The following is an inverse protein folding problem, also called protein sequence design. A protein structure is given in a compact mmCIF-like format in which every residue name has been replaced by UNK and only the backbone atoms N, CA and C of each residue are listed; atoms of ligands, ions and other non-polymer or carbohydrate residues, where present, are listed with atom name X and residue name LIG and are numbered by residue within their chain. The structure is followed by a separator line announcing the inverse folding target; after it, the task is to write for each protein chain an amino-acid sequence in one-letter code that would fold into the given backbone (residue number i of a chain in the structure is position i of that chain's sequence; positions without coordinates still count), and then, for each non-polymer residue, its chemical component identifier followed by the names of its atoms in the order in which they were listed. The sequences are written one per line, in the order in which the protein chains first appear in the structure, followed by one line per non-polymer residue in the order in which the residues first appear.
data_IF_001633782975
#
_entry.id   IF_001633782975
#
_cell.length_a   1.000
_cell.length_b   1.000
_cell.length_c   1.000
_cell.angle_alpha   90.00
_cell.angle_beta   90.00
_cell.angle_gamma   90.00
#
_symmetry.space_group_name_H-M   'P 1'
#
loop_
_entity.id
_entity.type
_entity.pdbx_description
1 polymer ?
#
# COMPACT_ATOMS: atom_id res chain seq x y z
N UNK A 1 -21.91 -35.47 11.30
CA UNK A 1 -20.86 -34.29 11.68
C UNK A 1 -20.99 -32.70 11.30
N UNK A 2 -20.89 -32.42 12.37
CA UNK A 2 -21.43 -31.39 13.29
C UNK A 2 -20.22 -30.42 12.33
N UNK A 3 -20.98 -29.20 11.35
CA UNK A 3 -20.10 -28.06 11.04
C UNK A 3 -19.38 -27.13 12.29
N UNK A 4 -18.17 -27.17 12.08
CA UNK A 4 -17.37 -26.38 12.85
C UNK A 4 -18.12 -24.94 13.27
N UNK A 5 -18.54 -24.44 14.39
CA UNK A 5 -18.91 -23.35 14.82
C UNK A 5 -17.70 -22.16 14.13
N UNK A 6 -18.64 -21.55 13.21
CA UNK A 6 -17.81 -20.11 12.87
C UNK A 6 -18.05 -19.41 13.81
N UNK A 7 -17.39 -19.16 14.29
CA UNK A 7 -17.09 -18.14 15.44
C UNK A 7 -17.84 -16.59 14.72
N UNK A 8 -18.45 -16.02 14.84
CA UNK A 8 -19.12 -14.68 14.68
C UNK A 8 -18.00 -13.54 14.78
N UNK A 9 -17.24 -13.07 14.04
CA UNK A 9 -15.97 -12.07 13.88
C UNK A 9 -16.30 -11.09 15.19
N UNK A 10 -15.11 -11.37 15.82
CA UNK A 10 -15.29 -10.39 16.98
C UNK A 10 -15.80 -8.94 17.10
N UNK A 11 -16.26 -8.14 17.32
CA UNK A 11 -16.96 -6.87 16.70
C UNK A 11 -15.30 -5.48 17.16
N UNK A 12 -14.90 -5.06 16.17
CA UNK A 12 -14.27 -4.01 16.67
C UNK A 12 -14.32 -3.35 17.57
N UNK A 13 -13.14 -3.10 18.40
CA UNK A 13 -13.44 -2.20 19.73
C UNK A 13 -13.92 -0.53 19.09
N UNK A 14 -14.85 0.41 20.34
CA UNK A 14 -15.19 1.37 19.34
C UNK A 14 -14.28 2.94 19.18
N UNK A 15 -13.39 2.34 20.03
CA UNK A 15 -11.57 3.22 19.76
C UNK A 15 -10.73 2.86 18.75
N UNK A 16 -11.13 1.50 17.70
CA UNK A 16 -10.23 0.93 16.97
C UNK A 16 -9.92 2.20 15.73
N UNK A 17 -8.91 2.10 15.23
CA UNK A 17 -8.58 3.13 14.43
C UNK A 17 -9.20 3.11 12.83
N UNK A 18 -9.93 3.93 12.09
CA UNK A 18 -10.39 3.87 10.66
C UNK A 18 -9.65 3.14 10.14
N UNK A 19 -9.86 2.31 8.82
CA UNK A 19 -8.77 1.76 7.87
C UNK A 19 -10.07 1.36 6.91
N UNK A 20 -9.22 1.40 5.44
CA UNK A 20 -9.92 1.46 4.53
C UNK A 20 -10.42 -0.11 3.98
N UNK A 21 -11.22 -0.61 5.43
CA UNK A 21 -12.13 -2.09 5.41
C UNK A 21 -13.38 -2.13 4.84
N UNK A 22 -13.31 -1.65 3.29
CA UNK A 22 -15.15 -1.92 2.75
C UNK A 22 -15.70 -0.70 3.04
N UNK A 23 -16.69 -0.52 2.22
CA UNK A 23 -18.10 -1.62 2.51
C UNK A 23 -18.02 -2.31 1.71
N UNK A 24 -17.30 -2.46 0.47
CA UNK A 24 -17.62 -3.22 -0.62
C UNK A 24 -17.28 -4.35 -0.24
N UNK A 25 -16.21 -4.85 -0.50
CA UNK A 25 -15.23 -5.97 0.35
C UNK A 25 -14.42 -5.87 1.26
N UNK A 26 -15.27 -6.20 2.65
CA UNK A 26 -14.73 -5.93 4.04
C UNK A 26 -14.01 -7.34 3.92
N UNK A 27 -12.48 -7.36 3.33
CA UNK A 27 -11.79 -7.85 3.62
C UNK A 27 -10.41 -7.31 4.55
N UNK A 28 -9.89 -8.16 5.78
CA UNK A 28 -9.01 -7.14 6.30
C UNK A 28 -7.50 -7.86 5.88
N UNK A 29 -6.84 -7.04 4.48
CA UNK A 29 -5.74 -7.03 4.13
C UNK A 29 -4.37 -7.14 4.90
N UNK A 30 -4.57 -6.00 5.68
CA UNK A 30 -3.39 -5.87 6.86
C UNK A 30 -3.26 -7.09 7.55
N UNK A 31 -4.64 -7.50 8.27
CA UNK A 31 -4.34 -8.63 9.23
C UNK A 31 -3.82 -10.03 8.14
N UNK A 32 -4.18 -10.12 7.03
CA UNK A 32 -3.92 -10.98 6.13
C UNK A 32 -2.34 -10.96 5.73
N UNK A 33 -1.54 -9.71 5.18
CA UNK A 33 -0.36 -9.44 5.36
C UNK A 33 0.45 -9.47 6.65
N UNK A 34 0.14 -9.12 7.78
CA UNK A 34 0.98 -9.45 8.85
C UNK A 34 1.03 -10.66 9.66
N UNK A 35 0.32 -12.17 8.84
CA UNK A 35 -0.13 -13.35 9.79
C UNK A 35 1.49 -13.97 9.69
N UNK A 36 1.69 -14.84 10.39
CA UNK A 36 3.00 -15.36 10.18
C UNK A 36 2.92 -16.29 9.25
N UNK A 37 1.95 -17.20 9.02
CA UNK A 37 2.04 -18.84 8.46
C UNK A 37 2.32 -17.39 6.57
N UNK A 38 2.09 -16.49 6.46
CA UNK A 38 2.29 -15.96 5.38
C UNK A 38 1.09 -16.06 4.39
N UNK A 39 1.03 -15.75 2.91
CA UNK A 39 0.15 -15.12 2.29
C UNK A 39 -0.55 -17.29 1.40
N UNK A 40 0.20 -18.09 1.50
CA UNK A 40 -0.17 -19.00 1.44
C UNK A 40 1.30 -19.89 0.66
N UNK A 41 0.92 -21.39 -0.20
CA UNK A 41 2.32 -21.78 -0.17
C UNK A 41 1.76 -22.74 -1.59
N UNK A 42 2.37 -22.92 -2.38
CA UNK A 42 2.05 -23.31 -3.98
C UNK A 42 3.50 -24.32 -3.69
N UNK A 43 2.86 -25.69 -4.88
CA UNK A 43 3.41 -27.02 -5.04
C UNK A 43 5.35 -26.45 -5.13
N UNK A 44 5.97 -27.71 -5.10
CA UNK A 44 7.11 -27.29 -4.93
C UNK A 44 7.51 -27.26 -6.29
N UNK A 45 6.64 -28.25 -7.54
CA UNK A 45 7.03 -28.49 -9.22
C UNK A 45 6.49 -26.97 -9.99
N UNK A 46 5.78 -25.94 -9.10
CA UNK A 46 5.60 -24.78 -9.42
C UNK A 46 6.64 -23.60 -9.58
N UNK A 47 7.57 -23.90 -8.86
CA UNK A 47 8.53 -22.92 -8.21
C UNK A 47 9.77 -22.58 -9.91
N UNK A 48 10.03 -21.29 -9.63
CA UNK A 48 10.58 -20.57 -11.12
C UNK A 48 9.66 -20.67 -12.13
N UNK A 49 8.08 -20.73 -12.00
CA UNK A 49 7.21 -20.61 -13.14
C UNK A 49 7.50 -18.46 -13.54
N UNK A 50 7.77 -18.44 -14.65
CA UNK A 50 7.68 -17.44 -14.96
C UNK A 50 5.89 -16.66 -14.46
N UNK A 51 5.56 -15.49 -14.45
CA UNK A 51 4.57 -14.96 -14.53
C UNK A 51 4.57 -13.47 -15.03
N UNK A 52 3.89 -13.27 -16.13
CA UNK A 52 4.23 -11.98 -16.74
C UNK A 52 3.29 -10.92 -15.93
N UNK A 53 3.80 -9.40 -15.34
CA UNK A 53 3.14 -8.46 -14.83
C UNK A 53 3.42 -7.69 -16.12
N UNK A 54 2.68 -6.53 -16.66
CA UNK A 54 2.61 -5.80 -17.19
C UNK A 54 2.41 -4.23 -16.38
N UNK A 55 3.80 -3.53 -15.98
CA UNK A 55 3.01 -2.45 -15.73
C UNK A 55 3.93 -2.71 -14.03
N UNK A 56 5.01 -1.27 -13.86
CA UNK A 56 5.85 -1.62 -12.85
C UNK A 56 5.34 -0.39 -12.21
N UNK A 57 4.05 -0.26 -11.60
CA UNK A 57 3.70 0.76 -10.21
C UNK A 57 3.49 -0.52 -9.37
N UNK A 58 2.26 0.65 -8.53
CA UNK A 58 2.79 -0.48 -6.94
C UNK A 58 1.78 -1.56 -7.46
N UNK A 59 0.50 -1.65 -7.92
CA UNK A 59 -0.17 -2.73 -8.01
C UNK A 59 0.56 -4.10 -8.15
N UNK A 60 1.48 -3.61 -9.26
CA UNK A 60 2.48 -5.02 -10.30
C UNK A 60 3.59 -5.17 -9.73
N UNK A 61 4.01 -4.20 -8.92
CA UNK A 61 5.01 -4.87 -8.01
C UNK A 61 5.15 -4.97 -6.51
N UNK A 62 3.61 -4.49 -5.91
CA UNK A 62 3.33 -5.54 -4.70
C UNK A 62 2.32 -7.01 -4.90
N UNK A 63 2.31 -7.60 -6.39
CA UNK A 63 2.15 -8.65 -6.76
C UNK A 63 3.05 -8.89 -7.25
N UNK A 64 4.49 -8.95 -7.62
CA UNK A 64 5.47 -8.95 -8.71
C UNK A 64 6.01 -10.15 -7.01
N UNK A 65 6.23 -8.89 -6.13
CA UNK A 65 6.77 -9.14 -4.30
C UNK A 65 6.05 -10.20 -3.78
N UNK A 66 5.10 -10.18 -3.79
CA UNK A 66 4.32 -11.41 -3.29
C UNK A 66 4.02 -12.53 -3.72
N UNK A 67 4.32 -12.83 -5.46
CA UNK A 67 4.03 -13.95 -6.28
C UNK A 67 5.89 -14.49 -6.46
N UNK A 68 6.90 -13.75 -6.21
CA UNK A 68 8.49 -13.75 -5.65
C UNK A 68 8.53 -14.89 -4.14
N UNK A 69 7.53 -14.15 -3.48
CA UNK A 69 7.57 -15.20 -1.72
C UNK A 69 7.33 -15.99 -1.79
N UNK A 70 6.02 -16.33 -2.58
CA UNK A 70 5.72 -17.72 -3.31
C UNK A 70 6.53 -18.70 -3.68
N UNK A 71 7.70 -18.49 -4.20
CA UNK A 71 8.24 -19.22 -4.73
C UNK A 71 8.48 -19.13 -6.57
N UNK A 72 7.58 -18.04 -6.78
CA UNK A 72 7.19 -18.21 -8.71
C UNK A 72 8.49 -16.95 -9.41
N UNK A 73 8.92 -16.69 -10.61
CA UNK A 73 9.26 -15.65 -10.95
C UNK A 73 8.90 -15.04 -11.86
N UNK A 74 8.53 -13.78 -11.37
CA UNK A 74 7.72 -12.62 -12.01
C UNK A 74 8.06 -12.29 -13.24
N UNK A 75 8.10 -11.98 -13.88
CA UNK A 75 8.90 -10.98 -14.98
C UNK A 75 8.22 -9.75 -15.47
N UNK A 76 8.47 -8.55 -15.06
CA UNK A 76 7.74 -7.38 -14.60
C UNK A 76 8.05 -6.52 -16.23
N UNK A 77 7.07 -6.20 -17.37
CA UNK A 77 7.19 -5.06 -17.92
C UNK A 77 6.99 -3.76 -17.98
N UNK A 78 7.56 -2.36 -18.06
CA UNK A 78 7.34 -1.61 -17.80
C UNK A 78 7.57 -0.74 -18.80
N UNK A 79 6.19 0.18 -19.35
CA UNK A 79 6.69 0.43 -21.11
C UNK A 79 7.04 2.24 -20.94
N UNK A 80 6.83 2.65 -19.71
CA UNK A 80 7.56 3.85 -19.71
C UNK A 80 8.55 4.30 -18.29
N UNK A 81 8.34 3.81 -16.71
CA UNK A 81 8.80 4.18 -15.76
C UNK A 81 8.63 3.38 -14.50
N UNK A 82 9.15 3.60 -13.69
CA UNK A 82 9.37 2.24 -12.85
C UNK A 82 8.29 3.02 -11.51
N UNK A 83 7.35 3.14 -10.83
CA UNK A 83 7.00 3.46 -9.91
C UNK A 83 5.32 4.18 -10.57
N UNK A 84 5.39 4.34 -11.96
CA UNK A 84 3.95 5.08 -12.57
C UNK A 84 3.45 5.98 -12.02
N UNK A 85 2.23 5.86 -11.27
CA UNK A 85 1.60 7.34 -10.70
C UNK A 85 2.51 7.75 -9.40
N UNK A 86 3.19 6.89 -8.98
CA UNK A 86 3.99 7.09 -7.36
C UNK A 86 5.43 7.72 -8.20
N UNK A 87 5.38 9.26 -8.11
CA UNK A 87 6.24 9.58 -9.18
C UNK A 87 6.98 11.09 -7.78
N UNK A 88 8.15 11.03 -7.55
CA UNK A 88 8.72 11.30 -6.67
C UNK A 88 10.08 12.30 -7.55
N UNK A 89 9.93 13.34 -8.90
CA UNK A 89 11.12 13.84 -8.88
C UNK A 89 11.87 15.09 -8.59
N UNK A 90 13.29 14.35 -8.66
CA UNK A 90 14.41 15.68 -7.97
C UNK A 90 14.03 16.77 -8.41
N UNK A 91 14.45 18.07 -7.78
CA UNK A 91 14.37 19.63 -8.56
C UNK A 91 16.28 19.98 -9.10
N UNK A 92 16.42 20.09 -10.03
CA UNK A 92 17.92 20.47 -10.54
C UNK A 92 18.39 21.05 -9.20
N UNK A 93 20.11 21.19 -9.57
CA UNK A 93 20.54 21.55 -8.56
C UNK A 93 21.30 20.70 -7.05
N UNK A 94 20.14 19.05 -7.03
CA UNK A 94 21.30 18.48 -5.78
C UNK A 94 20.84 18.63 -4.64
N UNK A 95 19.32 19.75 -3.60
CA UNK A 95 19.35 20.00 -2.60
C UNK A 95 18.56 18.55 -1.61
N UNK A 96 18.19 17.79 -2.67
CA UNK A 96 17.83 16.48 -1.92
C UNK A 96 15.93 16.84 -2.02
N UNK A 97 15.80 17.98 -2.45
CA UNK A 97 14.27 18.35 -2.40
C UNK A 97 13.62 17.14 -3.95
N UNK A 98 12.53 17.28 -3.82
CA UNK A 98 11.95 16.49 -4.70
C UNK A 98 10.14 17.37 -4.79
N UNK A 99 9.83 16.94 -5.87
CA UNK A 99 8.28 17.17 -6.09
C UNK A 99 7.32 16.00 -6.51
N UNK A 100 6.33 15.47 -5.40
CA UNK A 100 5.91 14.53 -6.08
C UNK A 100 4.45 14.74 -7.17
N UNK A 101 4.59 14.26 -8.39
CA UNK A 101 3.78 14.25 -9.40
C UNK A 101 3.11 13.34 -9.41
N UNK A 102 2.52 12.85 -8.54
CA UNK A 102 1.33 11.78 -8.20
C UNK A 102 0.89 11.48 -6.67
N UNK A 103 0.74 10.25 -6.42
CA UNK A 103 0.39 10.31 -5.13
C UNK A 103 1.03 10.98 -4.06
N UNK A 104 0.62 11.64 -2.94
CA UNK A 104 1.47 12.79 -2.27
C UNK A 104 1.23 12.45 -0.67
N UNK A 105 -0.11 12.59 -0.55
CA UNK A 105 -0.63 12.36 0.85
C UNK A 105 -1.50 11.37 0.94
N UNK A 106 -1.40 10.47 1.87
CA UNK A 106 -1.63 9.07 1.88
C UNK A 106 -2.06 9.05 3.42
N UNK A 107 -3.80 8.52 3.22
CA UNK A 107 -4.46 8.55 4.58
C UNK A 107 -4.20 7.26 5.46
N UNK A 108 -4.07 7.88 7.01
CA UNK A 108 -3.31 6.40 7.78
C UNK A 108 -4.48 5.27 7.53
N UNK A 109 -5.44 5.50 7.29
CA UNK A 109 -6.42 4.47 7.04
C UNK A 109 -5.92 3.06 5.95
N UNK A 110 -5.38 3.73 4.92
CA UNK A 110 -4.83 2.85 3.86
C UNK A 110 -3.38 1.33 4.96
N UNK A 111 -4.07 0.90 5.54
CA UNK A 111 -3.28 0.18 6.14
C UNK A 111 -2.79 -1.10 5.12
N UNK A 112 -2.84 -1.44 4.09
CA UNK A 112 -2.34 -2.32 3.25
C UNK A 112 -0.96 -1.75 2.88
N UNK A 113 -1.17 -0.64 2.53
CA UNK A 113 -0.36 0.32 1.59
C UNK A 113 1.08 0.85 2.63
N UNK A 114 0.50 1.31 3.95
CA UNK A 114 1.62 1.03 4.98
C UNK A 114 2.38 0.26 5.40
N UNK A 115 1.60 -1.09 4.77
CA UNK A 115 2.47 -2.05 5.51
C UNK A 115 3.39 -2.09 4.83
N UNK A 116 3.85 -2.12 3.44
CA UNK A 116 4.70 -1.84 2.46
C UNK A 116 5.83 -0.55 3.08
N UNK A 117 5.78 0.18 3.42
CA UNK A 117 6.35 1.47 3.71
C UNK A 117 6.91 1.16 5.41
N UNK A 118 6.49 0.32 5.81
CA UNK A 118 7.03 -0.15 7.19
C UNK A 118 7.91 -1.19 6.66
N UNK A 119 7.40 -1.87 5.86
CA UNK A 119 8.43 -3.22 5.41
C UNK A 119 9.72 -2.32 5.18
N UNK A 120 9.33 -1.44 4.09
CA UNK A 120 10.81 -0.69 3.29
C UNK A 120 11.61 0.29 4.34
N UNK A 121 11.30 0.84 6.04
CA UNK A 121 11.64 1.36 6.70
C UNK A 121 11.54 2.91 6.48
N UNK A 122 10.80 3.25 5.37
CA UNK A 122 10.33 4.56 4.86
C UNK A 122 10.22 5.75 5.91
N UNK A 123 10.46 6.46 6.53
CA UNK A 123 9.88 7.98 7.29
C UNK A 123 8.69 8.42 6.39
N UNK A 124 7.84 8.49 7.32
CA UNK A 124 6.42 9.53 6.75
C UNK A 124 6.09 10.83 7.82
N UNK A 125 5.62 11.78 7.91
CA UNK A 125 5.28 13.05 8.80
C UNK A 125 3.84 13.59 7.91
N UNK A 126 3.10 13.87 8.81
CA UNK A 126 1.52 14.50 8.46
C UNK A 126 2.57 15.72 7.49
N UNK A 127 0.80 15.31 6.63
CA UNK A 127 0.95 16.37 5.26
C UNK A 127 0.24 17.60 5.58
N UNK A 128 0.77 18.73 5.06
CA UNK A 128 0.19 20.41 5.77
C UNK A 128 -1.28 20.21 5.03
N UNK A 129 -2.32 19.56 5.09
CA UNK A 129 -3.27 20.04 4.51
C UNK A 129 -3.92 21.49 5.50
N UNK A 130 -4.73 21.97 5.06
CA UNK A 130 -5.56 23.08 5.52
C UNK A 130 -6.07 23.14 6.91
N UNK A 131 -5.92 23.98 7.44
CA UNK A 131 -6.61 23.79 9.26
C UNK A 131 -5.62 22.64 9.48
N UNK A 132 -4.60 22.24 8.94
CA UNK A 132 -4.25 21.05 9.93
C UNK A 132 -3.15 21.36 11.12
N UNK A 133 -2.48 21.25 11.94
CA UNK A 133 -1.60 21.30 12.65
C UNK A 133 -0.14 21.59 11.96
N UNK A 134 -0.39 20.89 11.03
CA UNK A 134 0.95 20.58 9.70
C UNK A 134 1.07 21.74 8.97
N UNK A 135 -0.18 22.77 8.61
CA UNK A 135 0.14 23.68 7.56
C UNK A 135 -0.04 25.46 7.79
N UNK A 136 0.03 25.47 9.39
CA UNK A 136 0.90 26.59 10.27
C UNK A 136 -0.74 28.09 9.77
N UNK A 137 -1.09 27.95 8.68
CA UNK A 137 -2.05 29.04 8.45
C UNK A 137 -2.52 28.51 6.87
N UNK A 138 -4.05 28.84 6.78
CA UNK A 138 -4.46 29.18 5.80
C UNK A 138 -4.99 30.03 4.98
N UNK A 139 -4.91 30.42 3.80
CA UNK A 139 -5.80 31.94 3.04
C UNK A 139 -6.84 30.87 2.81
N UNK A 140 -8.26 31.72 2.80
CA UNK A 140 -9.46 31.39 2.10
C UNK A 140 -9.75 32.57 1.23
N UNK A 141 -9.66 32.69 0.24
CA UNK A 141 -10.12 34.26 -0.56
C UNK A 141 -10.90 33.65 -1.44
N UNK A 142 -12.47 34.65 -0.98
CA UNK A 142 -13.28 34.71 -1.38
C UNK A 142 -13.77 36.06 -2.06
N UNK A 143 -14.22 35.97 -3.89
CA UNK A 143 -14.45 37.42 -4.48
C UNK A 143 -13.70 38.20 -4.14
N UNK A 144 -12.16 38.17 -3.98
CA UNK A 144 -10.88 38.49 -4.75
C UNK A 144 -10.72 40.19 -3.57
#
# INVERSE_FOLDING_TARGET
MTQPNVRAPARRAANAPITMFGPDFPFAYDDWLAHPAGLGVLPPSRHGTEVAIVGAGMAGLTAAYELMKLGLKPVVYEASRMGGRLRSQPFEGGSGAIAELGGMRFPLSSTGFYHYVRLLGLPSRPFPNPLTPAANCTVIDLEG
#
